data_IF_163585663724
#
_entry.id   IF_163585663724
#
_cell.length_a   1.000
_cell.length_b   1.000
_cell.length_c   1.000
_cell.angle_alpha   90.00
_cell.angle_beta   90.00
_cell.angle_gamma   90.00
#
_symmetry.space_group_name_H-M   'P 1'
#
loop_
_entity.id
_entity.type
_entity.pdbx_description
1 polymer ?
#
# COMPACT_ATOMS: atom_id res chain seq x y z
N UNK A 1 -0.64 20.53 -7.78
CA UNK A 1 -0.57 19.70 -6.38
C UNK A 1 -0.22 18.72 -6.58
N UNK A 2 1.21 18.52 -6.85
CA UNK A 2 2.16 17.28 -7.19
C UNK A 2 1.85 16.92 -5.89
N UNK A 3 1.33 15.39 -6.35
CA UNK A 3 1.21 14.06 -5.36
C UNK A 3 2.51 14.03 -4.76
N UNK A 4 2.47 14.65 -3.49
CA UNK A 4 4.23 14.91 -2.42
C UNK A 4 4.83 13.16 -3.00
N UNK A 5 5.91 13.28 -3.32
CA UNK A 5 6.62 11.97 -3.60
C UNK A 5 6.81 11.41 -2.38
N UNK A 6 6.91 12.18 -0.98
CA UNK A 6 6.65 11.35 0.15
C UNK A 6 5.53 10.67 0.41
N UNK A 7 4.52 10.73 -0.22
CA UNK A 7 3.25 10.16 -0.16
C UNK A 7 3.18 8.96 -0.91
N UNK A 8 3.61 8.81 -1.76
CA UNK A 8 3.88 7.82 -2.49
C UNK A 8 4.80 6.66 -2.29
N UNK A 9 6.51 7.16 -1.60
CA UNK A 9 6.58 6.49 -0.80
C UNK A 9 6.18 5.67 0.54
N UNK A 10 5.50 6.46 1.05
CA UNK A 10 4.66 5.86 1.96
C UNK A 10 3.92 4.61 1.71
N UNK A 11 2.95 4.56 0.89
CA UNK A 11 2.55 3.94 0.08
C UNK A 11 3.12 2.51 -0.08
N UNK A 12 3.92 3.16 -1.10
CA UNK A 12 4.47 1.56 -1.63
C UNK A 12 5.60 1.22 -0.23
N UNK A 13 5.99 1.68 0.60
CA UNK A 13 6.53 1.02 1.48
C UNK A 13 5.48 0.06 2.76
N UNK A 14 4.59 0.68 2.80
CA UNK A 14 3.37 0.22 3.36
C UNK A 14 2.97 -0.94 2.70
N UNK A 15 2.94 -1.45 1.64
CA UNK A 15 2.57 -2.48 0.66
C UNK A 15 3.88 -3.05 0.73
N UNK A 16 5.05 -3.04 0.63
CA UNK A 16 6.03 -3.63 0.64
C UNK A 16 6.12 -4.25 2.03
N UNK A 17 6.01 -3.77 2.89
CA UNK A 17 5.92 -4.36 4.27
C UNK A 17 4.91 -5.34 4.64
N UNK A 18 3.88 -5.38 4.44
CA UNK A 18 2.61 -6.39 4.03
C UNK A 18 2.45 -7.57 3.15
N UNK A 19 2.91 -6.96 2.12
CA UNK A 19 2.83 -8.40 1.28
C UNK A 19 4.64 -8.61 0.80
N UNK A 20 5.47 -8.39 1.24
CA UNK A 20 6.57 -8.89 0.58
C UNK A 20 7.06 -8.75 -0.66
N UNK A 21 6.40 -7.75 -1.33
CA UNK A 21 6.57 -7.91 -2.69
C UNK A 21 7.84 -6.72 -3.34
N UNK A 22 8.93 -6.65 -4.51
CA UNK A 22 9.98 -5.87 -4.48
C UNK A 22 8.66 -4.25 -4.76
N UNK A 23 9.87 -3.30 -4.99
CA UNK A 23 9.24 -1.73 -4.46
C UNK A 23 8.97 -1.77 -6.28
N UNK A 24 9.57 -1.89 -7.41
CA UNK A 24 9.41 -1.99 -8.76
C UNK A 24 8.27 -2.55 -9.17
N UNK A 25 7.67 -3.57 -8.53
CA UNK A 25 6.01 -4.47 -8.63
C UNK A 25 5.04 -3.26 -8.00
N UNK A 26 4.95 -2.21 -7.40
CA UNK A 26 4.45 -1.72 -6.82
C UNK A 26 4.66 -0.50 -7.32
N UNK A 27 5.33 0.17 -8.04
CA UNK A 27 5.30 1.33 -8.45
C UNK A 27 4.50 1.20 -9.49
N UNK A 28 4.72 0.13 -10.39
CA UNK A 28 4.31 -0.19 -11.55
C UNK A 28 2.61 -0.16 -11.34
N UNK A 29 2.41 -0.53 -10.19
CA UNK A 29 0.45 -0.14 -10.07
C UNK A 29 0.14 1.17 -10.48
N UNK A 30 -0.74 1.44 -11.16
CA UNK A 30 -1.79 1.80 -11.45
C UNK A 30 -2.65 2.54 -9.90
N UNK A 31 -2.07 3.77 -9.62
CA UNK A 31 -2.82 4.44 -8.54
C UNK A 31 -3.92 3.64 -7.84
N UNK A 32 -5.22 3.82 -8.87
CA UNK A 32 -6.60 3.50 -8.18
C UNK A 32 -6.27 1.40 -7.36
N UNK A 33 -5.43 1.07 -8.30
CA UNK A 33 -5.34 -0.33 -7.88
C UNK A 33 -4.53 -0.67 -6.74
N UNK A 34 -3.32 0.37 -6.19
CA UNK A 34 -2.35 0.14 -5.28
C UNK A 34 -3.77 1.48 -4.24
N UNK A 35 -4.04 1.77 -4.16
CA UNK A 35 -4.68 2.34 -3.17
C UNK A 35 -6.18 1.32 -2.82
N UNK A 36 -7.09 0.32 -3.85
CA UNK A 36 -7.40 -0.78 -3.31
C UNK A 36 -6.81 -1.84 -2.60
N UNK A 37 -5.14 -2.22 -2.55
CA UNK A 37 -4.46 -2.98 -2.35
C UNK A 37 -4.41 -2.42 -0.80
N UNK A 38 -3.88 -1.29 -0.53
CA UNK A 38 -3.62 -0.49 0.86
C UNK A 38 -5.06 -0.09 1.59
N UNK A 39 -6.25 -0.40 1.16
CA UNK A 39 -7.61 0.04 1.67
C UNK A 39 -7.49 -1.76 2.69
N UNK A 40 -7.04 -2.31 1.48
CA UNK A 40 -7.58 -4.29 1.92
C UNK A 40 -6.60 -4.63 2.94
N UNK A 41 -5.33 -4.07 3.24
CA UNK A 41 -4.35 -4.72 3.99
C UNK A 41 -4.97 -3.94 5.42
N UNK A 42 -5.35 -2.98 5.13
CA UNK A 42 -6.10 -2.22 6.66
C UNK A 42 -6.96 -3.51 6.93
N UNK A 43 -8.04 -3.59 6.44
CA UNK A 43 -9.22 -4.48 6.69
C UNK A 43 -8.55 -6.06 6.86
N UNK A 44 -7.66 -6.32 6.82
CA UNK A 44 -7.57 -7.43 7.12
C UNK A 44 -6.83 -7.70 8.70
N UNK A 45 -5.82 -6.46 8.56
CA UNK A 45 -5.28 -5.33 9.92
C UNK A 45 -6.10 -5.76 11.41
N UNK A 46 -7.39 -5.08 10.97
CA UNK A 46 -8.10 -4.13 11.49
C UNK A 46 -8.68 -5.69 12.03
N UNK A 47 -9.28 -6.87 11.72
CA UNK A 47 -10.09 -7.96 11.80
C UNK A 47 -9.16 -8.40 12.52
N UNK A 48 -7.98 -8.92 12.03
CA UNK A 48 -6.89 -9.55 13.31
C UNK A 48 -7.09 -9.34 14.91
N UNK A 49 -6.89 -7.80 14.90
CA UNK A 49 -6.80 -7.25 16.26
C UNK A 49 -7.68 -6.89 17.37
N UNK A 50 -8.97 -7.01 16.55
CA UNK A 50 -10.23 -7.17 17.28
C UNK A 50 -10.68 -8.66 18.33
N UNK A 51 -9.61 -10.03 17.74
CA UNK A 51 -10.13 -10.78 17.97
C UNK A 51 -8.64 -11.40 19.24
#
# INVERSE_FOLDING_TARGET
MTYATDRVWEEVAYVAYYLHWDLDKILDLEHPVRNRVITEIGKIHSRSSDD
#
